data_IF_814052670683
#
_entry.id   IF_814052670683
#
_cell.length_a   1.000
_cell.length_b   1.000
_cell.length_c   1.000
_cell.angle_alpha   90.00
_cell.angle_beta   90.00
_cell.angle_gamma   90.00
#
_symmetry.space_group_name_H-M   'P 1'
#
loop_
_entity.id
_entity.type
_entity.pdbx_description
1 polymer ?
#
# COMPACT_ATOMS: atom_id res chain seq x y z
N UNK A 1 2.14 -29.92 7.61
CA UNK A 1 3.26 -29.51 7.67
C UNK A 1 4.22 -29.84 6.51
N UNK A 2 5.11 -28.76 5.99
CA UNK A 2 5.65 -28.76 4.88
C UNK A 2 6.81 -30.06 5.38
N UNK A 3 7.18 -30.61 4.54
CA UNK A 3 7.84 -31.34 4.50
C UNK A 3 9.43 -30.88 4.10
N UNK A 4 10.44 -31.63 4.75
CA UNK A 4 12.22 -30.53 4.39
C UNK A 4 12.00 -29.65 2.86
N UNK A 5 11.94 -30.55 1.59
CA UNK A 5 12.12 -30.14 0.38
C UNK A 5 11.27 -29.14 0.55
N UNK A 6 10.48 -28.76 0.77
CA UNK A 6 8.91 -28.00 0.55
C UNK A 6 9.59 -26.38 1.18
N UNK A 7 10.04 -26.79 2.95
CA UNK A 7 10.14 -25.44 3.29
C UNK A 7 11.82 -25.09 2.99
N UNK A 8 12.14 -25.86 2.30
CA UNK A 8 13.82 -25.29 1.44
C UNK A 8 13.38 -24.37 0.31
N UNK A 9 12.39 -25.04 -0.52
CA UNK A 9 11.74 -24.45 -1.92
C UNK A 9 11.22 -22.63 -1.28
N UNK A 10 10.72 -23.25 -0.38
CA UNK A 10 9.62 -21.63 0.20
C UNK A 10 10.66 -20.62 0.80
N UNK A 11 11.86 -21.30 1.50
CA UNK A 11 12.98 -20.45 1.68
C UNK A 11 13.67 -19.45 0.66
N UNK A 12 14.21 -20.31 -0.51
CA UNK A 12 14.60 -19.82 -1.54
C UNK A 12 14.00 -19.21 -2.54
N UNK A 13 12.41 -19.40 -2.66
CA UNK A 13 11.58 -18.43 -3.01
C UNK A 13 11.53 -17.11 -2.74
N UNK A 14 10.98 -17.20 -0.95
CA UNK A 14 11.37 -15.80 -0.44
C UNK A 14 12.09 -15.12 -0.19
N UNK A 15 13.94 -15.86 -0.46
CA UNK A 15 14.90 -14.79 -0.43
C UNK A 15 14.97 -14.11 -2.12
N UNK A 16 14.95 -14.90 -3.27
CA UNK A 16 14.46 -13.92 -4.28
C UNK A 16 13.35 -13.32 -4.04
N UNK A 17 12.19 -12.99 -3.75
CA UNK A 17 11.04 -11.91 -3.00
C UNK A 17 11.57 -10.55 -2.28
N UNK A 18 12.27 -10.89 -1.61
CA UNK A 18 12.83 -10.18 -0.62
C UNK A 18 13.58 -9.38 -1.59
N UNK A 19 14.66 -10.08 -2.86
CA UNK A 19 15.60 -8.98 -3.50
C UNK A 19 15.54 -7.95 -4.18
N UNK A 20 13.81 -8.18 -4.60
CA UNK A 20 12.92 -7.41 -5.40
C UNK A 20 12.79 -6.26 -4.62
N UNK A 21 12.77 -4.89 -5.65
CA UNK A 21 12.06 -3.56 -5.13
C UNK A 21 10.77 -3.53 -5.29
N UNK A 22 9.61 -4.76 -5.60
CA UNK A 22 8.54 -5.08 -5.97
C UNK A 22 7.66 -4.41 -4.68
N UNK A 23 6.64 -3.74 -4.54
CA UNK A 23 5.94 -3.61 -3.24
C UNK A 23 5.25 -4.84 -3.28
N UNK A 24 4.68 -5.18 -3.70
CA UNK A 24 3.25 -6.82 -4.14
C UNK A 24 4.37 -7.77 -3.47
N UNK A 25 5.73 -7.99 -3.81
CA UNK A 25 6.57 -9.10 -3.39
C UNK A 25 6.53 -8.92 -1.57
N UNK A 26 7.17 -7.83 -1.28
CA UNK A 26 7.39 -7.65 0.10
C UNK A 26 5.68 -7.77 0.95
N UNK A 27 4.76 -7.29 0.03
CA UNK A 27 3.35 -7.61 0.73
C UNK A 27 3.33 -9.20 0.78
N UNK A 28 3.61 -9.83 0.27
CA UNK A 28 3.76 -11.17 -0.21
C UNK A 28 4.37 -12.15 1.11
N UNK A 29 5.92 -11.54 1.03
CA UNK A 29 6.68 -12.35 2.20
C UNK A 29 6.04 -12.12 3.23
N UNK A 30 5.56 -10.74 3.42
CA UNK A 30 5.31 -9.97 5.56
C UNK A 30 3.98 -11.20 5.54
N UNK A 31 2.98 -11.17 4.38
CA UNK A 31 1.99 -12.00 4.71
C UNK A 31 2.51 -13.81 4.92
N UNK A 32 3.25 -14.34 4.21
CA UNK A 32 3.92 -15.70 4.29
C UNK A 32 4.97 -15.59 6.19
N UNK A 33 5.16 -14.90 6.43
CA UNK A 33 6.05 -14.46 7.79
C UNK A 33 5.29 -14.33 8.41
N UNK A 34 4.08 -14.22 8.34
CA UNK A 34 3.28 -13.66 9.62
C UNK A 34 2.53 -14.98 9.59
N UNK A 35 2.14 -16.04 8.53
CA UNK A 35 1.21 -16.83 9.13
C UNK A 35 2.57 -18.12 9.49
N UNK A 36 3.56 -18.02 9.25
CA UNK A 36 4.70 -18.79 10.10
C UNK A 36 5.32 -18.23 11.31
N UNK A 37 4.93 -17.48 11.83
CA UNK A 37 6.06 -16.57 13.16
C UNK A 37 5.58 -17.60 14.23
N UNK A 38 5.12 -18.54 14.52
CA UNK A 38 5.54 -19.52 15.51
C UNK A 38 6.35 -20.10 15.19
N UNK A 39 6.52 -20.58 14.15
CA UNK A 39 8.37 -21.78 13.72
C UNK A 39 9.23 -20.90 13.65
N UNK A 40 9.17 -19.38 13.42
CA UNK A 40 10.72 -18.33 13.45
C UNK A 40 10.69 -17.12 13.27
N UNK A 41 9.96 -16.34 14.48
CA UNK A 41 9.57 -15.08 15.10
C UNK A 41 10.82 -14.25 14.60
N UNK A 42 12.17 -14.47 14.92
CA UNK A 42 13.55 -14.03 14.89
C UNK A 42 13.74 -13.59 13.67
N UNK A 43 13.48 -14.20 12.10
CA UNK A 43 13.04 -14.08 10.53
C UNK A 43 12.32 -13.01 11.02
N UNK A 44 10.73 -12.96 11.44
CA UNK A 44 10.05 -12.29 11.19
C UNK A 44 10.29 -10.50 11.77
N UNK A 45 11.01 -10.59 12.79
CA UNK A 45 11.35 -9.62 13.46
C UNK A 45 12.79 -8.68 12.86
N UNK A 46 13.78 -9.47 12.37
CA UNK A 46 14.79 -9.22 11.18
C UNK A 46 14.09 -8.80 9.96
N UNK A 47 13.36 -9.21 9.43
CA UNK A 47 12.34 -8.71 8.01
C UNK A 47 11.90 -7.62 8.15
N UNK A 48 11.23 -7.27 9.36
CA UNK A 48 10.55 -5.84 9.64
C UNK A 48 11.77 -4.79 9.58
N UNK A 49 12.56 -5.06 10.44
CA UNK A 49 13.56 -3.87 10.99
C UNK A 49 14.27 -4.09 9.71
N UNK A 50 14.41 -4.82 8.97
CA UNK A 50 15.59 -4.31 7.56
C UNK A 50 14.70 -3.55 6.17
N UNK A 51 13.22 -3.75 6.75
CA UNK A 51 12.42 -3.07 5.39
C UNK A 51 11.08 -2.24 6.03
N UNK A 52 11.26 -2.00 6.93
CA UNK A 52 9.93 -1.16 7.59
C UNK A 52 9.84 0.27 6.69
N UNK A 53 10.99 0.45 6.53
CA UNK A 53 11.59 2.23 5.80
C UNK A 53 10.26 2.01 4.13
N UNK A 54 9.98 0.96 3.69
CA UNK A 54 9.53 0.54 2.27
C UNK A 54 7.77 0.77 2.45
N UNK A 55 7.16 1.18 3.72
CA UNK A 55 5.81 1.66 3.70
C UNK A 55 6.21 2.97 3.33
N UNK A 56 6.77 4.19 2.77
CA UNK A 56 6.97 5.14 2.30
C UNK A 56 6.43 5.55 1.43
N UNK A 57 6.22 4.21 0.53
CA UNK A 57 5.66 4.26 -0.91
C UNK A 57 4.36 3.86 -0.95
N UNK A 58 3.72 2.68 -0.45
CA UNK A 58 2.53 2.16 -0.66
C UNK A 58 1.74 1.72 0.96
N UNK A 59 0.20 2.38 0.75
CA UNK A 59 -0.48 2.26 1.58
C UNK A 59 -0.95 0.31 2.16
N UNK A 60 -0.79 -0.45 0.84
CA UNK A 60 -0.92 -1.75 0.88
C UNK A 60 -0.08 -2.28 1.74
N UNK A 61 1.16 -2.07 1.45
CA UNK A 61 2.76 -2.35 2.18
C UNK A 61 2.54 -1.95 3.96
N UNK A 62 2.22 -0.86 4.22
CA UNK A 62 2.17 -0.22 5.36
C UNK A 62 1.17 -1.70 6.09
N UNK A 63 0.06 -1.96 5.11
CA UNK A 63 -0.98 -2.54 6.27
C UNK A 63 -0.63 -4.30 6.41
N UNK A 64 0.03 -4.54 5.44
CA UNK A 64 0.74 -6.23 5.70
C UNK A 64 1.66 -6.04 6.46
N UNK A 65 2.55 -5.01 6.86
CA UNK A 65 3.63 -4.82 7.90
C UNK A 65 3.13 -4.39 8.66
N UNK A 66 2.12 -3.70 9.25
CA UNK A 66 1.42 -3.52 10.19
C UNK A 66 0.58 -5.24 11.05
N UNK A 67 0.46 -5.60 10.14
CA UNK A 67 -0.45 -7.14 10.39
C UNK A 67 0.96 -8.19 10.90
N UNK A 68 1.99 -8.04 10.16
CA UNK A 68 3.26 -8.67 10.55
C UNK A 68 3.22 -8.38 11.85
N UNK A 69 3.84 -6.78 12.11
CA UNK A 69 4.29 -6.56 13.63
C UNK A 69 3.19 -6.51 14.59
N UNK A 70 1.92 -6.79 14.47
CA UNK A 70 0.52 -7.47 15.21
C UNK A 70 0.85 -8.70 15.65
N UNK A 71 1.16 -9.81 14.73
CA UNK A 71 1.36 -10.95 15.08
C UNK A 71 2.54 -11.20 15.70
N UNK A 72 4.08 -10.48 15.51
CA UNK A 72 4.90 -10.07 16.37
C UNK A 72 4.97 -10.04 17.76
N UNK A 73 3.95 -9.16 17.54
CA UNK A 73 3.78 -8.26 19.11
C UNK A 73 3.02 -9.61 20.48
N UNK A 74 2.21 -10.37 19.73
CA UNK A 74 1.27 -11.46 19.92
C UNK A 74 1.66 -12.32 20.32
N UNK A 75 3.26 -12.52 19.81
CA UNK A 75 4.06 -14.13 19.73
C UNK A 75 5.01 -13.92 21.12
N UNK A 76 4.33 -13.52 22.16
CA UNK A 76 5.77 -13.39 23.63
C UNK A 76 6.62 -12.70 23.21
N UNK A 77 6.44 -11.71 22.57
CA UNK A 77 7.52 -10.50 22.57
C UNK A 77 8.46 -10.07 23.72
N UNK A 78 10.04 -9.97 23.28
CA UNK A 78 10.71 -9.72 24.80
C UNK A 78 10.71 -8.17 24.39
N UNK A 79 10.87 -7.60 25.42
CA UNK A 79 10.70 -6.09 26.07
C UNK A 79 12.16 -5.62 24.76
N UNK A 80 13.48 -6.07 24.85
CA UNK A 80 14.32 -5.82 23.88
C UNK A 80 13.94 -5.83 22.82
N UNK A 81 13.37 -7.00 21.88
CA UNK A 81 13.08 -7.23 20.79
C UNK A 81 11.61 -5.81 20.22
N UNK A 82 11.59 -5.04 21.27
CA UNK A 82 9.89 -4.67 21.11
C UNK A 82 10.76 -3.08 20.93
N UNK A 83 11.79 -3.13 21.80
CA UNK A 83 12.54 -1.73 21.54
C UNK A 83 13.22 -1.88 20.59
N UNK A 84 13.75 -2.94 19.94
CA UNK A 84 14.74 -2.58 18.69
C UNK A 84 13.25 -2.27 17.76
N UNK A 85 12.16 -2.72 17.61
CA UNK A 85 11.45 -2.73 16.65
C UNK A 85 10.79 -1.18 16.68
N UNK A 86 10.68 -0.56 17.98
CA UNK A 86 10.41 0.74 18.57
C UNK A 86 11.48 1.98 17.72
N UNK A 87 12.71 1.83 17.88
CA UNK A 87 13.62 2.64 17.15
C UNK A 87 13.43 1.64 15.78
N UNK A 88 13.23 1.26 14.85
CA UNK A 88 13.04 1.13 13.73
C UNK A 88 11.59 2.35 13.61
N UNK A 89 10.57 1.95 13.95
CA UNK A 89 9.22 2.91 13.92
C UNK A 89 9.74 4.05 14.05
N UNK A 90 10.54 4.63 14.99
CA UNK A 90 10.43 5.88 15.01
C UNK A 90 11.07 6.68 13.83
N UNK A 91 11.25 5.86 13.05
CA UNK A 91 12.43 6.35 11.91
C UNK A 91 11.28 6.95 11.18
N UNK A 92 10.35 6.05 11.05
CA UNK A 92 9.42 6.52 9.83
C UNK A 92 8.59 7.47 9.50
N UNK A 93 8.17 7.95 8.72
CA UNK A 93 8.06 9.49 8.62
C UNK A 93 7.59 9.34 6.37
N UNK A 94 6.98 8.62 6.12
CA UNK A 94 6.68 8.94 5.26
C UNK A 94 6.04 10.13 4.64
N UNK A 95 6.59 10.97 3.24
CA UNK A 95 6.51 11.85 2.97
C UNK A 95 4.94 12.65 2.86
N UNK A 96 3.90 11.51 2.36
CA UNK A 96 2.65 12.11 2.60
C UNK A 96 2.22 12.29 3.73
N UNK A 97 2.51 12.17 4.51
CA UNK A 97 2.19 12.52 6.47
C UNK A 97 2.63 13.86 6.40
N UNK A 98 3.95 14.74 5.50
CA UNK A 98 4.13 15.84 5.24
C UNK A 98 3.53 17.13 4.73
N UNK A 99 2.74 16.40 3.92
CA UNK A 99 1.56 16.76 3.03
C UNK A 99 0.34 17.71 3.93
N UNK A 100 0.02 18.85 3.86
CA UNK A 100 -1.27 19.57 4.01
C UNK A 100 -2.31 19.06 2.90
N UNK A 101 -3.12 18.19 4.16
CA UNK A 101 -4.36 17.95 2.91
C UNK A 101 -5.12 19.43 3.80
N UNK A 102 -5.86 20.16 2.98
CA UNK A 102 -7.26 21.18 2.70
C UNK A 102 -8.20 20.70 2.68
N UNK A 103 -9.00 20.15 4.11
CA UNK A 103 -10.61 19.35 4.38
C UNK A 103 -11.27 20.88 3.84
N UNK A 104 -12.54 20.89 3.08
CA UNK A 104 -13.34 21.94 2.88
C UNK A 104 -14.28 22.33 4.35
N UNK A 105 -13.96 21.50 4.88
CA UNK A 105 -15.05 21.78 5.92
C UNK A 105 -13.65 22.06 7.53
N UNK A 106 -12.68 22.04 7.29
CA UNK A 106 -11.70 22.11 8.73
C UNK A 106 -10.96 23.81 8.52
N UNK A 107 -10.92 24.24 9.88
CA UNK A 107 -10.38 25.85 9.64
C UNK A 107 -8.73 25.82 9.80
N UNK A 108 -8.15 24.22 9.55
CA UNK A 108 -7.10 24.29 9.81
C UNK A 108 -6.50 23.12 9.22
N UNK A 109 -5.49 22.86 8.46
CA UNK A 109 -4.89 21.11 7.82
C UNK A 109 -4.59 20.62 9.26
N UNK A 110 -4.94 19.82 9.31
CA UNK A 110 -4.46 18.16 10.04
C UNK A 110 -3.09 17.87 9.36
N UNK A 111 -2.04 17.81 9.84
CA UNK A 111 -0.54 17.37 9.51
C UNK A 111 -1.11 15.90 9.77
N UNK A 112 -0.43 15.48 9.08
CA UNK A 112 -0.65 13.57 9.04
C UNK A 112 0.57 13.00 9.62
N UNK A 113 1.68 13.99 10.08
CA UNK A 113 2.68 13.45 10.88
C UNK A 113 2.91 12.36 11.85
N UNK A 114 3.01 11.25 11.62
CA UNK A 114 3.44 10.63 13.07
C UNK A 114 1.96 9.42 13.13
N UNK A 115 1.05 9.69 11.47
CA UNK A 115 -0.17 9.21 11.74
C UNK A 115 0.45 7.42 11.87
N UNK A 116 1.45 6.92 10.70
CA UNK A 116 1.93 5.65 10.04
C UNK A 116 2.27 5.00 11.51
N UNK A 117 3.54 5.79 12.03
CA UNK A 117 3.61 5.21 13.66
C UNK A 117 2.63 4.77 14.64
N UNK A 118 1.74 6.05 14.57
CA UNK A 118 0.72 6.01 15.85
C UNK A 118 0.10 4.31 14.89
N UNK A 119 -0.23 4.00 13.81
CA UNK A 119 -0.64 2.75 13.42
C UNK A 119 -0.14 1.42 14.49
N UNK A 120 1.39 1.52 14.30
CA UNK A 120 2.27 0.60 14.55
C UNK A 120 2.03 0.67 16.25
N UNK A 121 1.79 1.60 16.89
CA UNK A 121 1.51 1.52 18.18
C UNK A 121 0.46 1.21 18.88
N UNK A 122 -0.60 1.46 18.23
CA UNK A 122 -1.94 1.20 18.29
C UNK A 122 -2.35 -0.43 18.34
N UNK A 123 -1.16 -1.45 17.78
CA UNK A 123 -1.23 -2.96 17.67
C UNK A 123 -0.60 -3.22 18.97
N UNK A 124 0.30 -2.59 20.09
CA UNK A 124 0.96 -3.30 21.28
C UNK A 124 -0.25 -2.90 22.73
N UNK A 125 -0.61 -4.16 22.75
CA UNK A 125 -0.99 -3.82 24.21
C UNK A 125 -0.36 -2.78 25.50
N UNK A 126 -1.75 -1.73 25.71
CA UNK A 126 -1.29 -0.70 26.14
C UNK A 126 -0.46 -0.52 27.48
N UNK A 127 -0.09 -2.31 28.45
CA UNK A 127 0.71 -2.57 29.34
C UNK A 127 1.90 -2.40 28.94
N UNK A 128 2.19 -2.98 27.58
CA UNK A 128 3.60 -3.44 26.89
C UNK A 128 4.16 -1.87 26.83
N UNK A 129 2.74 -0.69 26.52
CA UNK A 129 3.53 0.24 25.72
C UNK A 129 3.92 1.46 26.50
N UNK A 130 3.06 1.06 28.64
CA UNK A 130 3.67 2.09 29.29
C UNK A 130 4.91 1.61 29.78
N UNK A 131 6.01 0.69 29.15
CA UNK A 131 7.05 0.31 29.95
C UNK A 131 8.06 1.05 28.97
N UNK A 132 7.78 1.93 27.82
CA UNK A 132 8.15 2.80 26.94
C UNK A 132 7.44 3.62 27.16
N UNK A 133 8.34 4.93 28.22
CA UNK A 133 7.13 6.30 27.98
C UNK A 133 6.97 7.40 27.24
N UNK A 134 8.54 7.24 26.47
CA UNK A 134 8.60 8.03 24.98
C UNK A 134 7.06 7.75 23.83
N UNK A 135 7.30 6.32 23.52
CA UNK A 135 6.24 5.88 22.72
C UNK A 135 4.82 6.06 23.26
N UNK A 136 4.84 5.50 24.69
CA UNK A 136 3.22 5.58 25.26
C UNK A 136 2.73 7.11 24.87
N UNK A 137 3.49 8.39 25.56
CA UNK A 137 3.30 9.99 25.03
C UNK A 137 2.93 10.10 23.82
N UNK A 138 3.91 9.70 22.71
CA UNK A 138 3.67 9.48 21.48
C UNK A 138 2.09 9.21 21.29
N UNK A 139 1.92 7.86 21.38
CA UNK A 139 0.43 7.56 20.91
C UNK A 139 -0.24 8.04 21.50
N UNK A 140 -0.26 7.90 22.98
CA UNK A 140 -1.64 8.86 23.75
C UNK A 140 -1.83 10.30 22.66
N UNK A 141 -0.88 10.97 22.60
CA UNK A 141 -0.68 12.64 21.95
C UNK A 141 -1.64 12.03 20.64
N UNK A 142 -1.58 11.24 19.59
CA UNK A 142 -1.53 10.76 18.41
C UNK A 142 -3.53 10.50 18.42
N UNK A 143 -3.14 9.15 19.25
CA UNK A 143 -4.89 8.50 20.36
C UNK A 143 -6.22 9.60 20.37
N UNK A 144 -5.77 10.90 20.54
CA UNK A 144 -6.43 12.39 20.65
C UNK A 144 -6.65 12.95 19.40
N UNK A 145 -5.34 12.92 19.15
CA UNK A 145 -5.67 13.76 17.29
C UNK A 145 -6.51 12.93 16.39
N UNK A 146 -6.28 11.89 16.99
CA UNK A 146 -7.20 10.32 15.64
C UNK A 146 -7.76 9.78 16.61
N UNK A 147 -9.37 9.80 17.13
CA UNK A 147 -10.03 9.13 18.14
C UNK A 147 -10.06 7.84 16.86
N UNK A 148 -10.19 7.75 15.82
CA UNK A 148 -10.89 6.84 15.07
C UNK A 148 -9.60 5.82 14.25
N UNK A 149 -8.46 6.04 15.04
CA UNK A 149 -7.08 5.42 14.71
C UNK A 149 -7.26 3.85 14.50
N UNK A 150 -7.37 3.31 13.38
CA UNK A 150 -7.77 1.95 13.41
C UNK A 150 -6.74 1.44 12.34
N UNK A 151 -5.84 -0.07 12.54
CA UNK A 151 -5.36 -0.76 11.18
C UNK A 151 -6.44 -1.37 10.40
N UNK A 152 -7.15 -0.19 9.61
CA UNK A 152 -8.00 -0.77 8.66
C UNK A 152 -7.23 -1.25 7.18
N UNK A 153 -7.49 -2.67 6.76
CA UNK A 153 -7.25 -3.06 5.22
C UNK A 153 -7.36 -2.25 4.47
N UNK A 154 -6.38 -1.86 3.53
CA UNK A 154 -6.84 -1.05 2.33
C UNK A 154 -8.08 -1.81 2.58
N UNK A 155 -9.35 -0.97 1.88
CA UNK A 155 -10.27 -1.03 1.66
C UNK A 155 -10.24 -2.01 -0.26
N UNK A 156 -10.53 -3.00 0.21
CA UNK A 156 -10.77 -4.21 -0.99
C UNK A 156 -10.02 -3.33 -2.09
N UNK A 157 -8.96 -3.82 -2.48
CA UNK A 157 -8.12 -2.96 -3.52
C UNK A 157 -9.60 -3.80 -4.82
N UNK A 158 -10.84 -2.58 -4.61
CA UNK A 158 -10.80 -2.23 -5.93
C UNK A 158 -9.80 -1.34 -6.59
N UNK A 159 -8.77 -2.41 -7.32
CA UNK A 159 -8.07 -1.73 -8.44
C UNK A 159 -8.94 -0.64 -9.38
N UNK A 160 -9.64 0.32 -8.31
CA UNK A 160 -9.49 1.77 -9.25
C UNK A 160 -8.54 1.70 -9.84
N UNK A 161 -7.92 0.87 -10.88
CA UNK A 161 -7.09 1.12 -12.16
C UNK A 161 -7.40 2.63 -11.85
N UNK A 162 -6.15 3.79 -11.45
CA UNK A 162 -6.42 4.92 -11.81
C UNK A 162 -6.85 5.47 -12.88
N UNK A 163 -7.47 5.23 -13.86
CA UNK A 163 -7.75 5.13 -15.02
C UNK A 163 -9.23 6.37 -14.53
N UNK A 164 -8.77 7.78 -14.44
CA UNK A 164 -9.73 8.75 -15.28
C UNK A 164 -9.96 8.21 -16.42
N UNK A 165 -11.05 7.38 -16.14
CA UNK A 165 -11.95 6.80 -17.60
C UNK A 165 -12.62 8.25 -18.51
N UNK A 166 -12.00 7.60 -19.81
CA UNK A 166 -12.84 8.70 -20.77
C UNK A 166 -13.92 8.37 -20.44
N UNK A 167 -15.05 10.00 -20.42
CA UNK A 167 -16.29 9.74 -20.41
C UNK A 167 -16.79 8.76 -21.63
N UNK A 168 -17.60 7.97 -20.53
CA UNK A 168 -18.25 6.78 -21.24
C UNK A 168 -18.43 6.74 -23.06
N UNK A 169 -18.75 8.00 -23.47
CA UNK A 169 -19.22 7.78 -25.17
C UNK A 169 -17.80 9.38 -26.08
N UNK A 170 -16.92 9.01 -25.36
CA UNK A 170 -15.87 9.45 -26.02
C UNK A 170 -15.41 9.36 -27.83
N UNK A 171 -15.34 7.65 -27.51
CA UNK A 171 -15.12 7.08 -28.77
C UNK A 171 -16.39 6.89 -29.64
N UNK A 172 -17.57 6.96 -28.85
CA UNK A 172 -19.18 7.09 -29.21
C UNK A 172 -19.49 8.20 -30.11
N UNK A 173 -18.72 9.31 -29.99
CA UNK A 173 -19.40 10.45 -30.66
C UNK A 173 -18.44 10.52 -31.56
N UNK A 174 -17.23 10.12 -32.16
CA UNK A 174 -16.20 10.39 -33.00
C UNK A 174 -16.69 9.17 -34.13
N UNK A 175 -17.25 10.34 -34.98
CA UNK A 175 -17.41 9.47 -36.56
C UNK A 175 -16.69 8.93 -37.82
N UNK A 176 -15.82 9.71 -37.48
CA UNK A 176 -14.52 9.33 -38.37
C UNK A 176 -13.30 8.32 -38.08
N UNK A 177 -12.77 7.64 -38.24
CA UNK A 177 -11.84 7.17 -38.04
C UNK A 177 -10.41 7.77 -37.72
N UNK A 178 -10.41 8.59 -38.16
CA UNK A 178 -9.20 9.58 -38.24
C UNK A 178 -9.22 10.75 -36.80
N UNK A 179 -10.20 10.66 -36.44
CA UNK A 179 -10.46 11.37 -35.17
C UNK A 179 -10.66 10.66 -33.96
N UNK A 180 -10.30 9.07 -33.88
CA UNK A 180 -10.06 8.24 -33.25
C UNK A 180 -8.84 7.81 -33.11
N UNK A 181 -7.79 7.50 -34.06
CA UNK A 181 -6.87 7.04 -34.43
C UNK A 181 -5.69 8.75 -33.46
N UNK A 182 -6.07 9.65 -34.15
CA UNK A 182 -5.62 10.92 -33.54
C UNK A 182 -5.98 11.33 -31.97
N UNK A 183 -6.83 10.65 -31.15
CA UNK A 183 -7.59 10.73 -29.84
C UNK A 183 -6.66 9.98 -29.25
N UNK A 184 -6.31 8.63 -29.80
CA UNK A 184 -5.66 7.56 -29.15
C UNK A 184 -4.09 7.74 -29.23
N UNK A 185 -3.22 8.80 -30.05
CA UNK A 185 -2.20 8.92 -30.42
C UNK A 185 -1.52 10.33 -29.24
N UNK A 186 -3.01 11.08 -29.15
CA UNK A 186 -2.75 12.25 -28.15
C UNK A 186 -2.44 12.14 -26.20
N UNK A 187 -2.69 10.94 -26.12
CA UNK A 187 -2.22 10.13 -25.15
C UNK A 187 -1.03 9.69 -24.69
N UNK A 188 -0.34 9.64 -23.38
CA UNK A 188 0.75 9.01 -23.45
C UNK A 188 1.16 9.13 -21.98
N UNK A 189 1.50 7.98 -21.60
CA UNK A 189 2.07 7.04 -20.02
C UNK A 189 2.79 8.87 -19.45
N UNK A 190 3.49 9.33 -20.10
CA UNK A 190 4.39 9.82 -19.67
C UNK A 190 4.21 12.02 -19.19
N UNK A 191 2.50 11.45 -19.23
CA UNK A 191 2.15 12.78 -18.60
C UNK A 191 1.17 11.96 -17.24
N UNK A 192 2.00 11.16 -16.50
CA UNK A 192 1.28 10.11 -15.00
C UNK A 192 1.62 11.32 -14.04
N UNK A 193 1.62 12.66 -14.06
CA UNK A 193 1.17 13.47 -13.02
C UNK A 193 0.02 13.99 -12.62
N UNK A 194 -1.00 14.09 -14.11
CA UNK A 194 -2.35 14.75 -13.81
C UNK A 194 -3.05 13.66 -13.68
N UNK A 195 -3.49 13.73 -12.58
CA UNK A 195 -4.49 12.28 -11.91
C UNK A 195 -5.97 12.85 -12.53
N UNK A 196 -6.00 14.01 -13.59
CA UNK A 196 -7.56 14.39 -14.36
C UNK A 196 -7.03 13.98 -15.33
N UNK A 197 -6.65 12.92 -16.44
CA UNK A 197 -6.11 12.96 -17.23
C UNK A 197 -5.86 11.27 -17.17
N UNK A 198 -7.12 11.20 -18.63
CA UNK A 198 -7.10 9.47 -18.75
C UNK A 198 -5.61 8.70 -19.10
N UNK A 199 -5.48 7.50 -18.45
CA UNK A 199 -4.70 6.90 -18.77
C UNK A 199 -4.57 6.14 -19.67
N UNK A 200 -3.21 5.79 -20.78
CA UNK A 200 -3.12 5.06 -22.27
C UNK A 200 -3.99 4.05 -21.89
N UNK A 201 -3.92 3.07 -20.34
CA UNK A 201 -4.85 1.65 -20.39
C UNK A 201 -6.33 2.07 -20.19
N UNK A 202 -6.85 3.35 -19.73
CA UNK A 202 -7.93 3.78 -19.77
C UNK A 202 -8.69 3.62 -20.93
N UNK A 203 -8.13 4.78 -21.96
CA UNK A 203 -8.30 5.02 -23.13
C UNK A 203 -8.33 3.20 -24.08
N UNK A 204 -6.85 2.37 -23.56
CA UNK A 204 -7.41 1.07 -24.38
C UNK A 204 -8.40 0.40 -23.72
N UNK A 205 -9.01 0.37 -22.58
CA UNK A 205 -9.88 0.15 -21.91
C UNK A 205 -11.47 0.94 -22.96
N UNK A 206 -11.30 1.63 -22.55
CA UNK A 206 -12.87 2.50 -23.56
C UNK A 206 -12.95 2.14 -24.77
N UNK A 207 -11.85 2.47 -25.46
CA UNK A 207 -11.83 1.96 -27.15
C UNK A 207 -12.18 0.46 -27.26
N UNK A 208 -11.66 -0.38 -26.37
CA UNK A 208 -12.26 -1.81 -26.67
C UNK A 208 -13.52 -2.32 -26.24
N UNK A 209 -14.37 -1.62 -25.36
CA UNK A 209 -15.40 -1.65 -25.05
C UNK A 209 -16.26 -1.29 -25.94
N UNK A 210 -16.10 -0.33 -26.83
CA UNK A 210 -16.62 0.63 -27.69
C UNK A 210 -16.61 -0.18 -28.94
N UNK A 211 -15.51 -0.91 -29.22
CA UNK A 211 -15.33 -1.88 -30.73
C UNK A 211 -16.46 -3.12 -30.69
N UNK A 212 -16.29 -3.46 -28.76
CA UNK A 212 -17.15 -5.08 -28.97
C UNK A 212 -18.62 -4.78 -29.24
N UNK A 213 -18.80 -3.25 -28.63
CA UNK A 213 -20.33 -2.87 -29.03
C UNK A 213 -20.82 -2.64 -30.50
N UNK A 214 -19.84 -2.01 -31.12
CA UNK A 214 -20.07 -1.63 -32.41
C UNK A 214 -18.91 -2.02 -33.32
N UNK A 215 -18.62 -3.16 -33.91
CA UNK A 215 -17.70 -3.92 -34.07
C UNK A 215 -17.36 -3.27 -35.85
N UNK A 216 -18.19 -3.51 -36.74
CA UNK A 216 -18.40 -2.50 -37.84
C UNK A 216 -17.69 -0.99 -37.42
N UNK A 217 -17.98 -0.51 -36.72
CA UNK A 217 -17.30 0.81 -36.84
C UNK A 217 -16.16 0.56 -36.92
N UNK A 218 -15.64 -0.09 -35.74
CA UNK A 218 -13.76 -0.11 -35.62
C UNK A 218 -13.18 -1.09 -36.24
N UNK A 219 -13.87 -1.80 -36.85
CA UNK A 219 -12.64 -3.06 -37.57
C UNK A 219 -11.92 -2.44 -38.46
N UNK A 220 -11.72 -1.57 -39.56
CA UNK A 220 -10.72 -0.62 -40.37
C UNK A 220 -9.79 0.45 -39.00
N UNK A 221 -9.82 -0.12 -37.77
CA UNK A 221 -8.79 0.38 -36.88
C UNK A 221 -8.29 -0.42 -36.50
N UNK A 222 -8.49 -1.43 -36.25
CA UNK A 222 -7.83 -3.22 -35.86
C UNK A 222 -7.15 -3.32 -37.11
#
# INVERSE_FOLDING_TARGET
>A
MLNKNQKEEVENKMSILIQTNLVIMHAIVASVLRHGILQDRKRAINYLIKNINRTYHSSVLTYYYIQLFESIVQSDISTQELSELFDCIKKISPDWEKMHFSYPNRKYPLSNIGYTRAQYYHCVPEQMLKNFPEEYSFYISMKRKYPDLKNTAPNKMEVHEGYTSLPKNVFEKMEKEADILNAMRSYNDDDLIDFEKPTLTGVANSFAQQALKKPDKFYAIC
#
